data_IF_112807166056
#
_entry.id   IF_112807166056
#
_cell.length_a   1.000
_cell.length_b   1.000
_cell.length_c   1.000
_cell.angle_alpha   90.00
_cell.angle_beta   90.00
_cell.angle_gamma   90.00
#
_symmetry.space_group_name_H-M   'P 1'
#
loop_
_entity.id
_entity.type
_entity.pdbx_description
1 polymer ?
#
# COMPACT_ATOMS: atom_id res chain seq x y z
N UNK A 1 -18.46 4.99 -8.62
CA UNK A 1 -19.41 4.62 -9.17
C UNK A 1 -20.39 5.04 -7.90
N UNK A 2 -21.61 5.87 -8.12
CA UNK A 2 -22.70 5.70 -7.88
C UNK A 2 -23.57 4.50 -7.36
N UNK A 3 -24.03 4.36 -6.58
CA UNK A 3 -25.13 2.97 -6.33
C UNK A 3 -25.84 3.11 -7.23
N UNK A 4 -26.44 1.80 -7.94
CA UNK A 4 -27.32 1.33 -8.67
C UNK A 4 -26.92 1.98 -10.40
N UNK A 5 -25.64 2.50 -10.49
CA UNK A 5 -25.19 3.03 -11.79
C UNK A 5 -24.80 2.01 -12.46
N UNK A 6 -25.53 2.16 -13.61
CA UNK A 6 -24.66 1.48 -15.12
C UNK A 6 -23.60 2.51 -15.69
N UNK A 7 -22.64 1.51 -16.35
CA UNK A 7 -21.26 2.66 -16.75
C UNK A 7 -21.63 2.54 -18.06
N UNK A 8 -21.96 3.94 -18.56
CA UNK A 8 -21.98 4.08 -19.96
C UNK A 8 -20.41 4.64 -21.08
N UNK A 9 -20.14 4.28 -21.88
CA UNK A 9 -19.00 4.89 -22.13
C UNK A 9 -18.44 5.09 -23.32
N UNK A 10 -18.67 6.48 -23.54
CA UNK A 10 -18.58 6.98 -25.39
C UNK A 10 -17.59 7.77 -25.48
N UNK A 11 -17.10 7.46 -26.66
CA UNK A 11 -15.63 7.78 -27.00
C UNK A 11 -16.06 8.79 -28.18
N UNK A 12 -15.75 10.34 -27.56
CA UNK A 12 -16.45 11.59 -28.23
C UNK A 12 -15.06 11.63 -29.30
N UNK A 13 -13.63 11.45 -29.03
CA UNK A 13 -12.94 12.41 -30.02
C UNK A 13 -11.56 11.74 -29.61
N UNK A 14 -10.57 11.26 -30.88
CA UNK A 14 -9.13 11.22 -30.78
C UNK A 14 -8.18 11.25 -31.51
N UNK A 15 -7.34 11.48 -30.90
CA UNK A 15 -6.28 12.28 -32.37
C UNK A 15 -4.90 11.10 -32.11
N UNK A 16 -4.44 10.82 -32.96
CA UNK A 16 -3.44 9.81 -33.03
C UNK A 16 -2.30 9.92 -34.15
N UNK A 17 -0.80 9.55 -34.32
CA UNK A 17 -0.03 9.78 -35.13
C UNK A 17 0.07 8.17 -35.19
N UNK A 18 0.63 7.81 -36.50
CA UNK A 18 1.36 6.69 -37.22
C UNK A 18 2.95 6.84 -36.93
N UNK A 19 3.98 6.16 -36.78
CA UNK A 19 4.77 6.15 -36.35
C UNK A 19 5.08 5.01 -37.59
N UNK A 20 6.20 5.04 -37.98
CA UNK A 20 7.14 4.07 -38.38
C UNK A 20 8.09 3.37 -37.82
N UNK A 21 8.35 2.13 -37.04
CA UNK A 21 9.80 1.65 -36.28
C UNK A 21 10.47 1.98 -36.77
N UNK A 22 11.11 1.45 -38.05
CA UNK A 22 12.41 1.47 -38.80
C UNK A 22 13.01 3.03 -38.88
N UNK A 23 12.41 4.03 -38.92
CA UNK A 23 12.67 5.81 -39.00
C UNK A 23 13.45 5.59 -37.70
N UNK A 24 13.04 4.92 -36.49
CA UNK A 24 13.49 4.81 -34.90
C UNK A 24 14.97 3.96 -35.26
N UNK A 25 15.74 3.59 -36.11
CA UNK A 25 16.11 2.15 -35.83
C UNK A 25 15.89 0.70 -34.91
N UNK A 26 14.71 0.94 -35.02
CA UNK A 26 13.71 -0.32 -34.66
C UNK A 26 13.27 -0.99 -35.54
N UNK A 27 14.22 -2.00 -35.83
CA UNK A 27 14.25 -3.42 -37.23
C UNK A 27 13.38 -4.12 -36.79
N UNK A 28 13.45 -5.09 -35.30
CA UNK A 28 12.52 -5.85 -34.38
C UNK A 28 11.31 -5.96 -34.44
N UNK A 29 10.70 -6.72 -34.26
CA UNK A 29 9.19 -6.92 -34.04
C UNK A 29 8.70 -6.36 -32.15
N UNK A 30 8.31 -5.68 -31.60
CA UNK A 30 8.13 -5.63 -30.35
C UNK A 30 7.42 -6.83 -30.05
N UNK A 31 8.14 -7.51 -29.03
CA UNK A 31 7.67 -8.91 -28.68
C UNK A 31 6.42 -8.75 -27.47
N UNK A 32 5.31 -9.46 -27.39
CA UNK A 32 4.28 -9.58 -26.58
C UNK A 32 4.73 -9.98 -25.11
N UNK A 33 4.31 -9.03 -24.33
CA UNK A 33 4.39 -9.88 -23.00
C UNK A 33 4.58 -11.34 -22.63
N UNK A 34 5.57 -11.76 -21.90
CA UNK A 34 5.86 -13.02 -21.41
C UNK A 34 4.73 -13.27 -20.20
N UNK A 35 4.31 -14.39 -19.99
CA UNK A 35 3.80 -14.88 -18.74
C UNK A 35 4.95 -14.57 -17.40
N UNK A 36 4.47 -14.51 -16.40
CA UNK A 36 4.85 -14.64 -15.30
C UNK A 36 5.64 -15.16 -14.64
N UNK A 37 6.82 -15.27 -14.16
CA UNK A 37 7.73 -16.98 -14.44
C UNK A 37 8.43 -16.29 -12.38
N UNK A 38 8.20 -17.67 -11.94
CA UNK A 38 8.68 -17.83 -10.45
C UNK A 38 10.37 -17.57 -10.67
N UNK A 39 10.96 -17.06 -9.58
CA UNK A 39 12.13 -16.65 -9.53
C UNK A 39 13.31 -18.09 -9.00
N UNK A 40 11.99 -19.18 -8.26
CA UNK A 40 13.23 -20.03 -8.21
C UNK A 40 12.99 -21.15 -9.69
N UNK A 41 12.23 -20.73 -10.84
CA UNK A 41 12.24 -20.94 -11.83
C UNK A 41 13.46 -20.72 -12.46
N UNK A 42 14.44 -22.05 -13.38
CA UNK A 42 15.22 -21.39 -14.51
C UNK A 42 14.84 -20.91 -15.72
N UNK A 43 15.58 -19.66 -16.07
CA UNK A 43 14.83 -18.84 -17.13
C UNK A 43 15.17 -19.49 -18.23
N UNK A 44 16.09 -20.45 -18.41
CA UNK A 44 16.58 -21.61 -19.70
C UNK A 44 15.70 -22.22 -20.13
N UNK A 45 14.61 -22.62 -19.22
CA UNK A 45 13.22 -23.68 -19.87
C UNK A 45 11.89 -23.18 -19.89
N UNK A 46 11.85 -21.81 -20.21
CA UNK A 46 11.06 -21.37 -20.69
C UNK A 46 10.35 -21.46 -21.83
N UNK A 47 9.76 -21.42 -22.50
CA UNK A 47 9.37 -21.20 -23.96
C UNK A 47 8.41 -20.24 -24.31
N UNK A 48 9.13 -19.41 -25.18
CA UNK A 48 8.89 -17.64 -25.73
C UNK A 48 7.36 -18.27 -26.49
N UNK A 49 6.46 -17.81 -25.97
CA UNK A 49 5.04 -17.21 -26.02
C UNK A 49 5.32 -16.46 -27.33
N UNK A 50 4.19 -16.85 -28.40
CA UNK A 50 4.28 -15.65 -29.77
C UNK A 50 2.98 -16.25 -30.29
N UNK A 51 1.58 -15.08 -30.26
CA UNK A 51 0.66 -15.80 -30.65
C UNK A 51 1.00 -15.24 -32.73
N UNK A 52 1.12 -16.43 -33.24
CA UNK A 52 1.60 -16.07 -34.81
C UNK A 52 0.12 -15.63 -35.46
N UNK A 53 -1.24 -15.93 -34.99
CA UNK A 53 -2.31 -15.35 -35.67
C UNK A 53 -2.20 -13.87 -35.62
N UNK A 54 -1.83 -13.31 -34.34
CA UNK A 54 -1.73 -11.80 -34.36
C UNK A 54 -0.64 -11.24 -35.16
N UNK A 55 0.49 -11.40 -34.78
CA UNK A 55 1.88 -11.28 -35.54
C UNK A 55 1.44 -11.52 -37.32
N UNK A 56 0.88 -12.61 -37.56
CA UNK A 56 0.57 -12.65 -39.03
C UNK A 56 -0.30 -11.76 -39.48
N UNK A 57 -1.08 -10.89 -38.61
CA UNK A 57 -2.47 -9.96 -39.42
C UNK A 57 -1.75 -8.08 -39.53
N UNK A 58 -1.82 -7.95 -41.38
CA UNK A 58 -1.99 -6.56 -41.33
C UNK A 58 -2.56 -5.94 -40.72
N UNK A 59 -2.88 -5.42 -39.72
CA UNK A 59 -3.86 -4.83 -38.97
C UNK A 59 -3.07 -4.30 -37.76
N UNK A 60 -3.88 -2.56 -36.97
CA UNK A 60 -3.32 -2.15 -35.77
C UNK A 60 -4.29 -2.79 -34.49
N UNK A 61 -3.35 -3.81 -34.06
CA UNK A 61 -3.46 -4.51 -32.79
C UNK A 61 -3.58 -3.57 -31.63
N UNK A 62 -4.64 -3.37 -30.79
CA UNK A 62 -4.67 -3.10 -29.47
C UNK A 62 -5.53 -3.63 -28.42
N UNK A 63 -5.80 -3.97 -27.04
CA UNK A 63 -6.71 -3.99 -26.38
C UNK A 63 -8.05 -3.59 -26.66
N UNK A 64 -8.75 -3.08 -25.60
CA UNK A 64 -10.01 -2.19 -25.93
C UNK A 64 -9.01 -1.14 -25.49
N UNK A 65 -9.06 0.33 -26.81
CA UNK A 65 -8.26 1.71 -26.40
C UNK A 65 -8.62 2.29 -25.15
N UNK A 66 -10.12 2.32 -24.34
CA UNK A 66 -10.61 2.56 -23.21
C UNK A 66 -11.20 1.27 -22.56
N UNK A 67 -11.01 0.95 -21.52
CA UNK A 67 -11.99 0.14 -20.87
C UNK A 67 -11.89 0.01 -19.37
N UNK A 68 -12.83 -0.24 -18.72
CA UNK A 68 -13.43 0.06 -17.29
C UNK A 68 -13.72 -1.14 -16.53
N UNK A 69 -13.10 -1.19 -15.73
CA UNK A 69 -12.55 -2.34 -14.90
C UNK A 69 -13.76 -1.59 -13.59
N UNK A 70 -14.44 -2.44 -12.93
CA UNK A 70 -14.71 -2.29 -11.92
C UNK A 70 -13.91 -3.54 -10.56
N UNK A 71 -13.09 -2.21 -9.30
CA UNK A 71 -12.69 -2.93 -8.35
C UNK A 71 -13.43 -3.24 -7.27
N UNK A 72 -14.63 -2.77 -7.07
CA UNK A 72 -14.72 -3.14 -5.44
C UNK A 72 -15.58 -2.26 -4.49
N UNK A 73 -15.80 -2.26 -3.13
CA UNK A 73 -15.80 -1.57 -2.82
C UNK A 73 -15.42 -0.93 -1.63
N UNK A 74 -14.11 0.35 -1.85
CA UNK A 74 -13.46 0.40 -0.75
C UNK A 74 -14.19 2.03 0.14
N UNK A 75 -14.68 1.05 1.57
CA UNK A 75 -15.62 1.49 2.52
C UNK A 75 -16.78 2.09 1.85
N UNK A 76 -17.28 1.73 1.20
CA UNK A 76 -18.79 1.63 0.90
C UNK A 76 -18.91 2.40 -0.33
N UNK A 77 -18.09 3.15 -0.91
CA UNK A 77 -17.45 3.42 -2.05
C UNK A 77 -17.56 2.82 -3.50
N UNK A 78 -17.75 2.34 -4.81
CA UNK A 78 -17.98 1.57 -5.25
C UNK A 78 -17.06 2.22 -6.62
N UNK A 79 -15.93 1.59 -6.68
CA UNK A 79 -15.02 2.44 -7.10
C UNK A 79 -14.28 1.34 -8.48
N UNK A 80 -14.03 1.92 -9.88
CA UNK A 80 -13.68 1.24 -11.11
C UNK A 80 -11.81 2.25 -11.31
N UNK A 81 -11.36 1.21 -11.78
CA UNK A 81 -10.62 1.87 -13.34
C UNK A 81 -10.65 2.06 -14.43
N UNK A 82 -10.83 3.01 -14.86
CA UNK A 82 -10.43 3.35 -16.65
C UNK A 82 -8.76 3.16 -16.56
N UNK A 83 -8.78 1.69 -17.67
CA UNK A 83 -7.68 2.06 -18.39
C UNK A 83 -7.66 2.15 -19.56
N UNK A 84 -6.55 2.98 -20.11
CA UNK A 84 -6.35 3.23 -21.41
C UNK A 84 -5.17 2.69 -21.75
N UNK A 85 -5.19 1.87 -23.29
CA UNK A 85 -4.40 1.73 -23.75
C UNK A 85 -4.11 2.31 -25.07
N UNK A 86 -3.05 3.41 -25.07
CA UNK A 86 -2.87 4.30 -25.81
C UNK A 86 -2.15 4.40 -27.22
N UNK A 87 -1.77 2.56 -27.13
CA UNK A 87 -0.62 2.24 -28.69
C UNK A 87 -1.22 1.34 -28.91
N UNK A 88 -1.52 1.40 -30.32
CA UNK A 88 -2.09 0.26 -31.31
C UNK A 88 -0.45 -0.39 -32.40
N UNK A 89 -0.20 -1.98 -32.02
CA UNK A 89 0.75 -2.34 -33.07
C UNK A 89 0.19 -2.85 -34.30
N UNK A 90 1.14 -2.61 -35.41
CA UNK A 90 0.88 -3.66 -36.75
C UNK A 90 2.16 -4.17 -36.98
N UNK A 91 2.29 -5.39 -36.63
CA UNK A 91 3.63 -6.24 -36.83
C UNK A 91 3.96 -6.31 -37.84
N UNK A 92 3.38 -6.58 -39.28
CA UNK A 92 3.31 -6.75 -40.91
C UNK A 92 4.04 -5.66 -40.80
N UNK A 93 3.43 -4.30 -40.74
CA UNK A 93 4.18 -2.93 -40.97
C UNK A 93 5.23 -2.30 -40.15
N UNK A 94 5.42 -3.00 -39.13
CA UNK A 94 5.96 -2.54 -38.24
C UNK A 94 6.00 -1.32 -37.87
N UNK A 95 5.22 -0.78 -37.38
CA UNK A 95 4.27 0.50 -37.11
C UNK A 95 3.77 0.41 -36.01
N UNK A 96 3.52 1.69 -34.82
CA UNK A 96 2.74 1.93 -34.09
C UNK A 96 1.63 3.07 -34.57
N UNK A 97 0.66 2.99 -33.96
CA UNK A 97 0.17 4.43 -33.93
C UNK A 97 -0.82 5.19 -32.45
N UNK A 98 0.10 5.64 -32.05
CA UNK A 98 0.18 6.56 -30.54
C UNK A 98 -1.34 7.41 -31.06
N UNK A 99 -2.04 7.53 -29.91
CA UNK A 99 -3.34 8.65 -29.98
C UNK A 99 -2.26 8.98 -28.62
N UNK A 100 -2.82 10.44 -29.00
CA UNK A 100 -2.25 12.18 -28.28
C UNK A 100 -3.45 12.50 -27.34
N UNK A 101 -4.36 12.36 -27.64
CA UNK A 101 -5.65 13.22 -27.43
C UNK A 101 -6.93 11.80 -27.41
N UNK A 102 -7.23 11.81 -26.08
CA UNK A 102 -8.51 10.71 -26.36
C UNK A 102 -10.11 11.93 -25.56
N UNK A 103 -11.10 11.66 -25.86
CA UNK A 103 -12.30 12.71 -25.27
C UNK A 103 -12.87 11.74 -25.40
N UNK A 104 -13.24 10.96 -24.22
CA UNK A 104 -15.01 10.44 -23.40
C UNK A 104 -15.46 11.13 -22.69
N UNK A 105 -17.02 10.08 -22.67
CA UNK A 105 -17.39 10.88 -21.73
C UNK A 105 -17.90 9.27 -21.21
N UNK A 106 -18.30 9.38 -19.59
CA UNK A 106 -18.88 8.47 -18.98
C UNK A 106 -20.19 8.73 -18.11
N UNK A 107 -21.22 7.77 -18.61
CA UNK A 107 -22.40 8.40 -18.13
C UNK A 107 -22.98 7.56 -16.97
N UNK A 108 -23.31 7.45 -16.06
CA UNK A 108 -23.60 6.82 -14.56
C UNK A 108 -25.47 6.74 -14.91
N UNK A 109 -25.77 5.90 -15.62
CA UNK A 109 -27.14 5.68 -15.64
C UNK A 109 -28.24 5.18 -14.80
N UNK A 110 -28.64 4.91 -13.99
CA UNK A 110 -29.98 4.59 -13.25
C UNK A 110 -29.26 4.96 -11.60
N UNK A 111 -28.18 6.22 -11.89
CA UNK A 111 -27.19 6.33 -10.42
C UNK A 111 -28.30 6.81 -9.28
N UNK A 112 -28.45 6.03 -8.37
CA UNK A 112 -28.84 6.36 -7.13
C UNK A 112 -27.81 7.26 -6.47
N UNK A 113 -27.93 8.24 -6.08
CA UNK A 113 -27.15 9.36 -5.73
C UNK A 113 -27.18 9.67 -3.90
N UNK A 114 -28.88 9.47 -3.55
CA UNK A 114 -29.31 9.56 -2.31
C UNK A 114 -28.14 8.26 -1.85
N UNK A 115 -28.77 7.50 -1.95
CA UNK A 115 -28.07 6.39 -1.55
C UNK A 115 -26.61 5.93 -1.37
N UNK A 116 -25.81 6.60 -2.32
CA UNK A 116 -24.72 6.31 -2.14
C UNK A 116 -23.97 7.04 -1.23
N UNK A 117 -24.74 8.97 -1.06
CA UNK A 117 -24.44 9.48 0.36
C UNK A 117 -24.90 9.07 1.69
N UNK A 118 -25.93 8.22 1.75
CA UNK A 118 -26.48 7.44 2.59
C UNK A 118 -25.13 6.71 3.04
N UNK A 119 -24.79 5.88 2.43
CA UNK A 119 -23.67 4.88 2.16
C UNK A 119 -22.07 5.73 2.91
N UNK A 120 -22.31 6.58 2.08
CA UNK A 120 -20.91 7.38 2.47
C UNK A 120 -21.06 7.86 3.87
N UNK A 121 -22.35 8.60 4.40
CA UNK A 121 -22.31 9.17 5.40
C UNK A 121 -22.72 8.00 6.93
N UNK A 122 -22.77 6.51 6.59
CA UNK A 122 -23.17 5.79 7.56
C UNK A 122 -21.73 5.28 8.03
N UNK A 123 -20.46 5.13 7.21
CA UNK A 123 -19.29 4.95 6.93
C UNK A 123 -18.01 5.57 7.13
N UNK A 124 -18.84 7.35 7.51
CA UNK A 124 -18.11 8.16 7.50
C UNK A 124 -16.74 8.22 8.17
N UNK A 125 -15.18 8.84 7.77
CA UNK A 125 -14.11 9.05 8.18
C UNK A 125 -13.47 9.72 7.66
N UNK A 126 -12.83 10.64 8.34
CA UNK A 126 -12.18 12.09 8.05
C UNK A 126 -10.81 11.42 7.34
N UNK A 127 -10.19 10.64 7.76
CA UNK A 127 -8.91 10.02 7.48
C UNK A 127 -9.44 9.00 5.75
N UNK A 128 -10.43 8.20 5.41
CA UNK A 128 -10.72 7.66 4.19
C UNK A 128 -11.13 9.24 3.53
N UNK A 129 -11.83 10.44 3.99
CA UNK A 129 -11.90 10.96 2.93
C UNK A 129 -10.74 11.89 2.32
N UNK A 130 -9.51 12.21 2.88
CA UNK A 130 -8.48 12.28 2.10
C UNK A 130 -8.03 11.20 1.47
N UNK A 131 -8.35 10.22 1.56
CA UNK A 131 -7.85 8.88 0.61
C UNK A 131 -8.90 9.05 -0.86
N UNK A 132 -9.98 9.29 -0.67
CA UNK A 132 -10.56 9.07 -1.59
C UNK A 132 -10.96 10.35 -2.57
N UNK A 133 -10.52 11.70 -1.43
CA UNK A 133 -10.30 12.90 -2.21
C UNK A 133 -9.52 13.07 -3.41
N UNK A 134 -7.44 12.47 -2.87
CA UNK A 134 -6.53 12.18 -3.55
C UNK A 134 -6.53 11.25 -4.79
N UNK A 135 -7.28 10.18 -4.39
CA UNK A 135 -7.24 9.15 -4.93
C UNK A 135 -8.76 8.74 -6.25
N UNK A 136 -10.10 9.52 -6.13
CA UNK A 136 -10.55 9.25 -7.07
C UNK A 136 -11.01 10.25 -7.84
N UNK A 137 -10.87 10.23 -9.30
CA UNK A 137 -10.99 11.50 -10.46
C UNK A 137 -12.13 12.03 -9.90
N UNK A 138 -13.51 11.51 -9.63
CA UNK A 138 -14.75 11.94 -10.19
C UNK A 138 -15.59 11.92 -8.70
N UNK A 139 -14.47 12.34 -7.29
CA UNK A 139 -14.72 12.07 -5.74
C UNK A 139 -16.08 13.27 -5.97
N UNK A 140 -15.20 14.82 -5.72
CA UNK A 140 -15.95 15.57 -5.82
C UNK A 140 -16.74 16.25 -6.69
N UNK A 141 -17.23 15.32 -7.92
CA UNK A 141 -18.35 15.75 -8.46
C UNK A 141 -19.26 15.07 -8.23
N UNK A 142 -19.66 14.20 -7.37
CA UNK A 142 -20.62 13.21 -6.71
C UNK A 142 -20.57 13.78 -5.48
N UNK A 143 -19.52 13.75 -4.49
CA UNK A 143 -20.22 14.19 -3.16
C UNK A 143 -19.34 15.45 -2.74
N UNK A 144 -20.48 15.88 -1.40
CA UNK A 144 -19.85 17.19 -1.54
C UNK A 144 -18.70 17.02 0.14
N UNK A 145 -17.52 17.49 0.08
CA UNK A 145 -16.37 17.68 0.68
C UNK A 145 -16.30 18.68 1.69
N UNK A 146 -16.26 18.32 2.51
CA UNK A 146 -15.78 18.57 3.86
C UNK A 146 -14.06 19.21 4.13
N UNK A 147 -14.51 20.29 3.85
CA UNK A 147 -12.91 21.47 3.83
C UNK A 147 -12.70 21.66 5.47
N UNK A 148 -12.63 20.87 6.26
CA UNK A 148 -12.43 21.46 7.54
C UNK A 148 -11.13 20.70 7.84
N UNK A 149 -10.16 22.10 8.31
CA UNK A 149 -8.76 21.95 8.82
C UNK A 149 -8.45 21.41 10.41
N UNK A 150 -9.70 20.90 10.93
CA UNK A 150 -10.22 19.69 12.23
C UNK A 150 -10.79 18.71 11.99
N UNK A 151 -10.65 18.00 12.69
CA UNK A 151 -11.39 16.62 13.01
C UNK A 151 -12.49 16.74 13.70
N UNK A 152 -13.55 17.31 13.20
CA UNK A 152 -14.73 17.39 14.58
C UNK A 152 -15.30 16.25 14.98
N UNK A 153 -15.59 15.44 13.79
CA UNK A 153 -16.35 13.78 13.99
C UNK A 153 -15.52 13.04 14.60
N UNK A 154 -16.38 11.95 15.41
CA UNK A 154 -15.40 11.25 16.80
C UNK A 154 -15.26 10.24 15.55
N UNK A 155 -14.17 9.43 15.79
CA UNK A 155 -12.97 8.20 14.99
C UNK A 155 -13.47 7.38 16.23
N UNK A 156 -13.68 6.66 15.63
CA UNK A 156 -13.84 5.22 16.37
C UNK A 156 -12.32 4.36 15.82
N UNK A 157 -11.58 3.86 16.97
CA UNK A 157 -10.72 2.94 16.99
C UNK A 157 -11.26 1.85 18.02
N UNK A 158 -10.71 0.73 17.20
CA UNK A 158 -10.82 -0.94 17.86
C UNK A 158 -9.55 -1.46 17.80
N UNK A 159 -9.39 -1.85 19.05
CA UNK A 159 -8.01 -2.50 18.93
C UNK A 159 -8.29 -3.98 19.47
N UNK A 160 -8.01 -4.91 19.28
CA UNK A 160 -7.95 -6.38 19.02
C UNK A 160 -6.94 -7.16 20.24
N UNK A 161 -6.92 -7.01 21.31
CA UNK A 161 -5.74 -8.18 22.07
C UNK A 161 -6.35 -9.00 22.93
N UNK A 162 -5.03 -10.03 22.75
CA UNK A 162 -5.20 -10.84 23.70
C UNK A 162 -5.18 -10.52 25.58
N UNK A 163 -5.91 -11.30 26.81
CA UNK A 163 -5.77 -10.71 27.75
C UNK A 163 -4.34 -10.68 28.47
N UNK A 164 -3.49 -11.32 28.15
CA UNK A 164 -2.30 -10.96 28.85
C UNK A 164 -1.72 -9.33 28.74
N UNK A 165 -1.80 -8.81 27.63
CA UNK A 165 -1.84 -7.26 27.16
C UNK A 165 -2.50 -5.80 27.91
N UNK A 166 -3.19 -6.58 28.67
CA UNK A 166 -4.35 -5.58 29.06
C UNK A 166 -3.73 -4.36 29.98
N UNK A 167 -3.18 -4.97 30.74
CA UNK A 167 -1.77 -3.59 31.68
C UNK A 167 -1.14 -2.80 30.79
N UNK A 168 -0.34 -3.43 29.70
CA UNK A 168 0.65 -2.78 28.59
C UNK A 168 -0.27 -1.66 27.89
N UNK A 169 -1.26 -2.16 27.39
CA UNK A 169 -2.04 -1.39 26.38
C UNK A 169 -2.76 0.10 27.55
N UNK A 170 -2.47 -0.03 27.95
CA UNK A 170 -2.81 1.15 29.07
C UNK A 170 -2.47 2.67 28.98
N UNK A 171 -1.51 2.90 28.70
CA UNK A 171 -0.64 4.19 27.97
C UNK A 171 -1.45 4.27 26.77
N UNK A 172 -1.19 3.70 25.46
CA UNK A 172 -1.78 3.53 24.23
C UNK A 172 -3.05 3.72 24.60
N UNK A 173 -3.85 3.24 25.06
CA UNK A 173 -4.97 3.73 25.03
C UNK A 173 -5.51 5.17 25.39
N UNK A 174 -5.04 5.33 26.72
CA UNK A 174 -4.61 6.67 27.18
C UNK A 174 -4.64 7.86 26.25
N UNK A 175 -3.50 7.59 25.51
CA UNK A 175 -2.30 8.55 24.68
C UNK A 175 -3.52 8.99 23.46
N UNK A 176 -4.28 7.29 23.10
CA UNK A 176 -5.01 7.59 21.81
C UNK A 176 -6.37 8.44 21.81
N UNK A 177 -7.13 8.19 23.15
CA UNK A 177 -7.98 8.79 23.97
C UNK A 177 -7.78 10.29 23.96
N UNK A 178 -6.83 10.58 24.86
CA UNK A 178 -6.12 12.31 24.44
C UNK A 178 -6.23 12.81 23.21
N UNK A 179 -5.96 12.12 22.06
CA UNK A 179 -5.58 12.46 20.81
C UNK A 179 -7.38 12.63 19.91
N UNK A 180 -8.23 12.56 20.96
CA UNK A 180 -9.39 12.62 20.63
C UNK A 180 -10.03 10.91 19.56
N UNK A 181 -10.06 10.34 19.80
CA UNK A 181 -10.45 8.86 19.47
C UNK A 181 -11.27 8.17 20.62
N UNK A 182 -12.40 7.60 19.89
CA UNK A 182 -13.50 6.70 20.38
C UNK A 182 -12.60 5.60 20.61
N UNK A 183 -11.54 4.93 21.61
CA UNK A 183 -10.60 3.47 21.85
C UNK A 183 -11.95 2.74 22.46
N UNK A 184 -12.07 1.17 21.63
CA UNK A 184 -12.51 0.42 21.92
C UNK A 184 -11.69 -0.91 22.04
N UNK A 185 -11.42 -1.27 23.38
CA UNK A 185 -10.64 -2.72 23.46
C UNK A 185 -11.40 -3.82 23.18
N UNK A 186 -10.90 -5.13 22.11
CA UNK A 186 -12.00 -6.21 22.50
C UNK A 186 -10.46 -7.48 22.97
N UNK A 187 -10.83 -7.97 23.95
CA UNK A 187 -10.11 -9.35 24.36
C UNK A 187 -10.82 -10.67 23.69
N UNK A 188 -9.62 -11.12 23.37
CA UNK A 188 -9.55 -12.73 22.66
C UNK A 188 -10.74 -13.72 23.06
N UNK A 189 -10.28 -13.60 24.92
CA UNK A 189 -11.37 -14.46 25.96
C UNK A 189 -12.84 -13.88 26.10
N UNK A 190 -13.09 -12.84 25.30
CA UNK A 190 -14.64 -12.48 25.26
C UNK A 190 -15.19 -12.56 24.30
N UNK A 191 -14.52 -12.11 23.22
CA UNK A 191 -14.74 -12.07 21.36
C UNK A 191 -14.59 -13.94 20.60
N UNK A 192 -13.42 -14.42 21.48
CA UNK A 192 -13.39 -16.17 20.86
C UNK A 192 -11.66 -15.69 20.34
N UNK A 193 -11.30 -16.52 20.20
CA UNK A 193 -9.52 -16.97 19.68
C UNK A 193 -9.44 -17.23 18.11
N UNK A 194 -10.57 -17.47 17.43
CA UNK A 194 -10.42 -17.75 16.11
C UNK A 194 -10.59 -16.47 15.29
N UNK A 195 -9.06 -16.76 14.12
CA UNK A 195 -9.67 -15.79 13.26
C UNK A 195 -11.07 -15.64 12.65
N UNK A 196 -11.94 -16.22 12.34
CA UNK A 196 -13.62 -15.91 11.86
C UNK A 196 -14.11 -15.32 13.28
N UNK A 197 -13.97 -16.09 14.47
CA UNK A 197 -14.57 -15.09 15.35
C UNK A 197 -14.12 -13.49 15.58
N UNK A 198 -12.89 -13.40 15.67
CA UNK A 198 -12.48 -12.07 15.66
C UNK A 198 -12.78 -11.49 14.07
N UNK A 199 -12.90 -11.61 13.15
CA UNK A 199 -13.28 -11.27 11.82
C UNK A 199 -14.78 -10.78 11.75
N UNK A 200 -16.15 -11.99 12.67
CA UNK A 200 -17.09 -11.91 12.59
C UNK A 200 -17.40 -10.22 13.76
N UNK A 201 -16.57 -10.45 14.90
CA UNK A 201 -16.88 -9.23 15.72
C UNK A 201 -16.19 -7.99 14.84
N UNK A 202 -15.24 -7.70 14.30
CA UNK A 202 -14.81 -6.50 13.96
C UNK A 202 -15.84 -6.16 12.82
N UNK A 203 -16.15 -6.79 11.81
CA UNK A 203 -17.21 -6.54 10.98
C UNK A 203 -18.73 -6.14 10.91
N UNK A 204 -19.01 -6.91 12.59
CA UNK A 204 -20.34 -6.36 13.35
C UNK A 204 -20.25 -4.69 13.40
N UNK A 205 -18.77 -4.53 13.77
CA UNK A 205 -19.06 -3.35 14.56
C UNK A 205 -18.35 -2.26 13.38
N UNK A 206 -18.40 -2.68 11.99
CA UNK A 206 -18.57 -2.29 11.26
C UNK A 206 -19.94 -1.66 10.64
N UNK A 207 -20.67 -2.97 10.33
CA UNK A 207 -21.59 -2.60 10.04
C UNK A 207 -23.03 -2.56 10.75
N UNK A 208 -22.87 -2.86 12.03
CA UNK A 208 -23.49 -2.44 13.05
C UNK A 208 -23.10 -1.20 14.46
N UNK A 209 -22.23 -0.38 13.89
CA UNK A 209 -21.60 0.50 15.21
C UNK A 209 -22.27 0.44 16.46
N UNK A 210 -22.01 0.42 17.89
CA UNK A 210 -23.06 1.27 18.54
C UNK A 210 -23.64 2.56 18.70
N UNK A 211 -24.43 2.74 19.13
CA UNK A 211 -25.46 4.13 18.94
C UNK A 211 -24.48 5.28 19.02
N UNK A 212 -24.82 5.93 18.23
CA UNK A 212 -24.09 7.31 18.07
C UNK A 212 -22.57 7.43 17.62
N UNK A 213 -22.00 6.46 17.80
CA UNK A 213 -20.64 6.14 17.02
C UNK A 213 -20.75 5.77 15.91
N UNK A 214 -19.19 6.22 14.99
CA UNK A 214 -19.04 5.58 13.46
C UNK A 214 -18.67 4.60 13.30
N UNK A 215 -19.10 4.03 11.97
CA UNK A 215 -17.88 2.58 12.03
C UNK A 215 -16.63 2.67 11.86
N UNK A 216 -15.70 1.89 12.68
CA UNK A 216 -14.72 1.92 12.98
C UNK A 216 -13.70 2.40 11.40
N UNK A 217 -12.83 3.53 12.11
CA UNK A 217 -11.57 3.85 10.66
C UNK A 217 -10.77 2.86 10.84
N UNK A 218 -9.97 3.08 12.18
CA UNK A 218 -8.75 2.00 12.86
C UNK A 218 -9.11 1.10 13.05
N UNK A 219 -8.08 -0.34 13.01
CA UNK A 219 -8.60 -1.65 13.59
C UNK A 219 -6.71 -1.87 13.92
N UNK A 220 -6.40 -2.15 15.60
CA UNK A 220 -5.08 -2.47 15.94
C UNK A 220 -4.91 -3.76 16.10
N UNK A 221 -4.28 -5.25 15.57
CA UNK A 221 -4.49 -6.23 16.12
C UNK A 221 -3.16 -6.12 17.18
N UNK A 222 -2.96 -6.65 18.26
CA UNK A 222 -1.92 -6.76 19.23
C UNK A 222 -2.05 -7.88 19.66
N UNK A 223 -0.63 -8.65 19.40
CA UNK A 223 -0.34 -9.91 19.60
C UNK A 223 0.32 -10.49 18.30
N UNK A 224 1.13 -11.50 18.65
CA UNK A 224 1.84 -12.23 17.42
C UNK A 224 0.60 -13.10 17.17
N UNK A 225 0.79 -14.13 16.20
CA UNK A 225 0.23 -14.99 15.43
C UNK A 225 0.16 -16.13 16.42
N UNK A 226 0.61 -16.69 17.62
CA UNK A 226 0.21 -17.47 18.52
C UNK A 226 -0.97 -16.69 19.61
N UNK A 227 -0.82 -15.31 19.58
CA UNK A 227 -1.94 -15.13 20.60
C UNK A 227 -2.90 -14.31 19.69
N UNK A 228 -2.90 -13.97 18.18
CA UNK A 228 -4.29 -13.20 17.58
C UNK A 228 -3.40 -14.23 16.27
N UNK A 229 -4.19 -15.16 16.04
CA UNK A 229 -4.19 -15.59 14.60
C UNK A 229 -3.95 -14.72 12.97
N UNK A 230 -3.41 -15.25 12.26
CA UNK A 230 -3.32 -14.61 11.33
C UNK A 230 -4.10 -15.24 10.19
N UNK A 231 -4.53 -14.52 8.99
CA UNK A 231 -5.21 -15.26 7.65
C UNK A 231 -3.93 -15.38 6.72
N UNK A 232 -4.13 -15.78 5.79
CA UNK A 232 -3.20 -16.05 4.32
C UNK A 232 -3.83 -15.94 2.96
N UNK A 233 -3.19 -15.16 2.46
CA UNK A 233 -2.51 -15.01 1.04
C UNK A 233 -3.11 -16.09 -0.32
N UNK A 234 -3.97 -16.25 -1.11
CA UNK A 234 -3.88 -16.81 -2.52
C UNK A 234 -2.70 -17.77 -2.46
N UNK A 235 -1.69 -16.98 -2.64
CA UNK A 235 -0.16 -16.96 -2.65
C UNK A 235 0.62 -17.88 -1.34
N UNK A 236 -0.29 -18.18 -0.16
CA UNK A 236 0.65 -18.54 0.82
C UNK A 236 0.86 -17.79 2.15
N UNK A 237 1.24 -16.51 1.89
CA UNK A 237 1.86 -15.40 2.62
C UNK A 237 1.40 -14.95 3.82
N UNK A 238 1.58 -14.79 4.76
CA UNK A 238 0.93 -14.14 6.01
C UNK A 238 0.31 -12.76 5.73
N UNK A 239 -1.20 -12.42 5.89
CA UNK A 239 -1.82 -11.73 5.99
C UNK A 239 -2.98 -11.17 7.01
N UNK A 240 -2.97 -10.11 7.85
CA UNK A 240 -3.84 -9.41 8.40
C UNK A 240 -5.32 -8.71 7.61
N UNK A 241 -4.69 -9.09 6.05
CA UNK A 241 -6.10 -8.24 5.66
C UNK A 241 -7.53 -8.69 5.64
N UNK A 242 -7.78 -9.50 6.03
CA UNK A 242 -9.28 -10.42 5.81
C UNK A 242 -9.86 -9.71 7.02
N UNK A 243 -8.58 -9.17 7.84
CA UNK A 243 -9.24 -8.15 9.61
C UNK A 243 -10.17 -6.71 8.83
N UNK A 244 -9.30 -6.58 7.85
CA UNK A 244 -9.80 -5.32 7.18
C UNK A 244 -10.96 -5.28 6.27
N UNK A 245 -10.90 -6.24 5.34
CA UNK A 245 -11.98 -6.34 4.16
C UNK A 245 -13.37 -7.16 4.63
N UNK A 246 -14.41 -6.32 4.87
CA UNK A 246 -15.68 -6.92 5.18
C UNK A 246 -16.42 -7.31 4.04
N UNK A 247 -16.00 -6.72 2.69
CA UNK A 247 -16.45 -6.97 1.31
C UNK A 247 -16.07 -8.38 0.74
N UNK A 248 -15.24 -8.66 1.26
CA UNK A 248 -13.78 -9.97 0.50
C UNK A 248 -13.56 -9.55 -1.26
N UNK A 249 -13.15 -8.03 -1.14
CA UNK A 249 -13.05 -7.56 -2.69
C UNK A 249 -11.33 -6.97 -2.94
N UNK A 250 -10.45 -7.59 -1.76
CA UNK A 250 -9.28 -7.47 -1.49
C UNK A 250 -8.55 -5.85 -1.43
N UNK A 251 -9.98 -4.99 -1.13
CA UNK A 251 -9.81 -3.54 -0.63
C UNK A 251 -9.99 -3.21 0.72
N UNK A 252 -9.53 -2.66 1.89
CA UNK A 252 -9.80 -2.26 2.71
C UNK A 252 -11.15 -1.38 2.99
N UNK A 253 -11.94 -1.99 4.73
CA UNK A 253 -13.05 -0.97 4.61
C UNK A 253 -12.53 -0.43 5.98
N UNK A 254 -11.14 -0.61 6.41
CA UNK A 254 -10.72 -0.14 7.65
C UNK A 254 -9.37 -0.13 7.81
N UNK A 255 -8.41 1.09 8.07
CA UNK A 255 -7.27 1.05 8.53
C UNK A 255 -6.73 0.26 9.17
N UNK A 256 -6.03 -0.83 9.15
CA UNK A 256 -5.29 -1.88 9.78
C UNK A 256 -3.99 -1.78 9.99
N UNK A 257 -3.82 -2.15 11.20
CA UNK A 257 -2.37 -2.74 11.80
C UNK A 257 -2.02 -3.48 12.70
N UNK A 258 -0.87 -4.19 13.34
CA UNK A 258 -0.33 -5.10 13.97
C UNK A 258 0.84 -4.61 14.82
N UNK A 259 0.66 -4.98 16.21
CA UNK A 259 1.44 -4.51 17.17
C UNK A 259 2.07 -6.30 17.24
N UNK A 260 3.34 -6.59 16.50
CA UNK A 260 3.03 -8.05 16.75
C UNK A 260 4.14 -8.02 18.23
N UNK A 261 3.49 -9.19 19.31
CA UNK A 261 4.48 -8.87 20.08
C UNK A 261 3.85 -10.74 20.98
N UNK A 262 4.96 -11.33 21.51
CA UNK A 262 4.54 -12.43 22.22
C UNK A 262 4.54 -12.34 23.36
N UNK A 263 4.87 -11.03 24.49
CA UNK A 263 5.12 -10.70 25.88
C UNK A 263 4.49 -9.58 26.18
N UNK A 264 4.05 -9.06 27.21
CA UNK A 264 3.86 -7.45 27.35
C UNK A 264 5.27 -6.47 27.38
N UNK A 265 6.73 -7.26 27.69
CA UNK A 265 8.13 -6.45 27.18
C UNK A 265 8.05 -6.10 25.55
N UNK A 266 7.50 -7.30 24.84
CA UNK A 266 7.55 -6.38 23.86
C UNK A 266 6.97 -5.67 22.77
N UNK A 267 5.33 -5.75 23.49
CA UNK A 267 4.45 -4.64 23.13
C UNK A 267 4.57 -2.80 23.93
N UNK A 268 5.25 -3.49 25.00
CA UNK A 268 5.64 -2.10 25.74
C UNK A 268 6.37 -1.07 24.88
N UNK A 269 7.81 -2.15 24.57
CA UNK A 269 8.18 -1.44 23.80
C UNK A 269 8.23 -0.72 22.36
N UNK A 270 7.28 -1.08 21.85
CA UNK A 270 6.30 -1.14 20.97
C UNK A 270 5.57 0.85 20.74
N UNK A 271 5.16 0.46 21.83
CA UNK A 271 3.93 1.37 22.28
C UNK A 271 5.02 3.02 22.89
N UNK A 272 5.86 2.75 23.68
CA UNK A 272 6.94 3.40 23.93
C UNK A 272 7.11 4.13 22.78
N UNK A 273 8.05 3.47 21.82
CA UNK A 273 8.41 4.24 20.58
C UNK A 273 7.71 5.08 19.96
N UNK A 274 6.06 4.54 19.62
CA UNK A 274 5.00 5.19 18.78
C UNK A 274 4.37 6.27 19.94
N UNK A 275 4.39 6.36 21.18
CA UNK A 275 4.17 7.53 21.95
C UNK A 275 5.14 8.64 21.78
N UNK A 276 6.37 7.97 21.75
CA UNK A 276 7.37 8.74 21.81
C UNK A 276 7.48 9.86 20.71
N UNK A 277 7.25 9.32 19.07
CA UNK A 277 7.10 9.81 18.13
C UNK A 277 5.92 11.03 17.93
N UNK A 278 4.57 10.12 18.58
CA UNK A 278 3.93 10.66 18.24
C UNK A 278 3.21 12.13 19.16
N UNK A 279 3.81 12.31 20.27
CA UNK A 279 3.99 12.52 20.98
C UNK A 279 5.01 14.41 21.12
N UNK A 280 5.93 14.01 19.94
CA UNK A 280 7.51 14.88 19.56
C UNK A 280 8.04 14.97 20.93
N UNK A 281 8.11 14.11 21.73
CA UNK A 281 8.53 13.97 22.72
C UNK A 281 10.22 13.20 22.95
N UNK A 282 10.96 13.27 21.63
CA UNK A 282 12.39 12.54 21.74
C UNK A 282 13.33 13.99 21.65
N UNK A 283 14.22 13.72 22.61
CA UNK A 283 15.37 14.86 23.44
C UNK A 283 16.15 14.91 21.87
N UNK A 284 16.35 14.81 20.93
CA UNK A 284 17.05 14.99 19.96
C UNK A 284 16.65 15.37 18.43
N UNK A 285 15.53 15.54 18.34
CA UNK A 285 14.87 15.91 17.17
C UNK A 285 15.30 15.86 15.53
N UNK A 286 16.57 16.44 15.50
CA UNK A 286 17.36 16.63 14.67
C UNK A 286 17.47 15.35 13.46
N UNK A 287 17.37 14.33 13.80
CA UNK A 287 17.49 13.09 12.98
C UNK A 287 15.37 13.38 11.80
N UNK A 288 14.91 14.38 12.15
CA UNK A 288 13.74 14.03 11.53
C UNK A 288 13.79 14.92 10.05
N UNK A 289 14.62 15.73 9.88
CA UNK A 289 15.06 16.32 8.97
C UNK A 289 16.13 14.74 7.70
N UNK A 290 16.32 13.70 7.88
CA UNK A 290 16.84 12.98 6.95
C UNK A 290 16.61 12.21 7.24
N UNK A 291 16.30 11.53 5.71
CA UNK A 291 15.85 9.99 5.00
C UNK A 291 16.73 9.29 4.58
N UNK A 292 16.63 7.53 4.66
CA UNK A 292 17.47 7.24 3.99
C UNK A 292 17.01 6.37 2.85
N UNK A 293 17.21 7.06 1.41
CA UNK A 293 16.03 6.55 -0.10
C UNK A 293 17.34 4.96 -0.49
N UNK A 294 16.94 3.94 -0.62
CA UNK A 294 17.14 2.94 -0.72
C UNK A 294 16.45 1.98 -1.86
N UNK A 295 17.49 2.15 -3.09
CA UNK A 295 17.36 1.30 -4.68
C UNK A 295 18.21 -0.05 -4.34
N UNK A 296 17.80 -1.47 -3.77
CA UNK A 296 18.08 -2.68 -4.01
C UNK A 296 19.33 -3.21 -4.98
N UNK A 297 20.04 -4.02 -4.69
CA UNK A 297 20.54 -5.09 -6.04
C UNK A 297 19.02 -5.58 -7.09
N UNK A 298 18.85 -5.15 -8.29
CA UNK A 298 18.19 -6.33 -9.06
C UNK A 298 18.61 -5.73 -10.67
N UNK A 299 19.65 -6.56 -11.22
CA UNK A 299 19.73 -6.16 -12.96
C UNK A 299 18.65 -5.79 -13.20
N UNK A 300 18.17 -6.69 -13.63
CA UNK A 300 16.60 -6.45 -14.44
C UNK A 300 15.84 -5.28 -14.15
N UNK A 301 15.29 -5.20 -12.71
CA UNK A 301 14.05 -4.00 -12.28
C UNK A 301 14.68 -2.66 -11.87
N UNK A 302 15.87 -2.82 -10.79
CA UNK A 302 16.47 -1.76 -10.28
C UNK A 302 17.02 -1.13 -10.94
N UNK A 303 17.63 -0.63 -12.61
CA UNK A 303 17.72 0.56 -13.22
C UNK A 303 16.31 1.50 -13.17
N UNK A 304 15.20 0.79 -13.67
CA UNK A 304 13.94 1.67 -14.04
C UNK A 304 13.32 1.41 -13.21
N UNK A 305 12.52 0.61 -12.16
CA UNK A 305 11.77 0.63 -11.35
C UNK A 305 12.48 1.36 -9.74
N UNK A 306 13.44 0.25 -9.48
CA UNK A 306 13.86 0.73 -8.42
C UNK A 306 14.65 1.78 -8.23
N UNK A 307 15.37 2.72 -9.17
CA UNK A 307 15.98 3.91 -8.88
C UNK A 307 14.97 4.89 -9.47
N UNK A 308 14.00 4.54 -10.08
CA UNK A 308 13.00 5.15 -10.83
C UNK A 308 12.44 5.98 -9.48
N UNK A 309 11.52 5.09 -8.49
CA UNK A 309 10.98 5.01 -7.33
C UNK A 309 11.29 6.11 -6.55
N UNK A 310 12.55 5.59 -6.41
CA UNK A 310 13.38 6.70 -5.14
C UNK A 310 13.87 8.09 -5.71
N UNK A 311 14.21 8.13 -6.95
CA UNK A 311 14.42 9.48 -8.31
C UNK A 311 13.22 10.26 -8.11
N UNK A 312 12.10 9.36 -8.05
CA UNK A 312 10.69 10.00 -8.09
C UNK A 312 10.34 10.84 -6.22
N UNK A 313 10.55 9.98 -5.42
CA UNK A 313 10.30 10.30 -3.83
C UNK A 313 11.56 11.54 -3.33
N UNK A 314 12.80 11.81 -4.38
CA UNK A 314 13.29 12.96 -4.16
C UNK A 314 13.25 13.90 -4.51
N UNK A 315 12.77 13.87 -6.28
CA UNK A 315 12.37 14.53 -6.70
C UNK A 315 11.16 15.84 -6.15
N UNK A 316 10.10 15.08 -6.07
CA UNK A 316 9.04 15.64 -5.27
C UNK A 316 8.61 15.86 -3.89
N UNK A 317 9.80 14.86 -2.89
CA UNK A 317 9.04 14.76 -1.82
C UNK A 317 9.85 15.33 -0.86
N UNK A 318 11.22 14.17 -0.94
CA UNK A 318 12.30 14.23 -0.02
C UNK A 318 13.77 14.85 -0.32
N UNK A 319 13.70 16.15 -0.70
CA UNK A 319 14.18 17.16 -0.72
C UNK A 319 14.52 18.56 0.00
N UNK A 320 15.62 19.27 -0.14
CA UNK A 320 15.91 20.81 0.06
C UNK A 320 14.73 21.64 0.19
N UNK A 321 13.88 21.45 -0.84
CA UNK A 321 12.76 22.80 -1.22
C UNK A 321 11.28 22.41 0.20
N UNK A 322 11.85 21.23 0.48
CA UNK A 322 11.10 20.75 1.95
C UNK A 322 12.24 20.43 3.37
N UNK A 323 13.19 21.20 2.95
CA UNK A 323 13.73 20.84 4.38
C UNK A 323 14.05 19.39 4.28
N UNK A 324 14.35 18.58 3.77
CA UNK A 324 14.39 17.28 3.64
C UNK A 324 16.01 17.54 3.26
N UNK A 325 16.82 16.25 4.18
CA UNK A 325 17.94 15.64 3.53
C UNK A 325 17.74 14.31 3.01
N UNK A 326 17.75 13.72 2.04
CA UNK A 326 17.87 12.56 1.30
C UNK A 326 19.16 11.48 1.01
N UNK A 327 19.70 10.68 2.34
CA UNK A 327 20.66 10.01 1.81
C UNK A 327 20.24 8.99 0.59
N UNK A 328 20.89 9.08 -0.61
CA UNK A 328 20.11 8.43 -1.76
C UNK A 328 21.32 7.12 -1.86
N UNK A 329 20.61 6.48 -2.37
CA UNK A 329 21.40 4.70 -2.55
C UNK A 329 20.52 4.34 -3.79
N UNK A 330 21.42 4.47 -4.99
CA UNK A 330 21.08 3.86 -6.68
C UNK A 330 21.79 2.51 -6.87
N UNK A 331 21.13 1.87 -7.46
CA UNK A 331 21.83 0.62 -8.04
C UNK A 331 22.89 1.14 -9.19
N UNK A 332 23.75 0.60 -9.68
CA UNK A 332 24.22 -0.38 -8.55
C UNK A 332 24.84 -0.68 -7.72
N UNK A 333 25.88 1.20 -7.74
CA UNK A 333 25.97 1.57 -6.58
C UNK A 333 25.72 1.26 -4.92
N UNK A 334 24.62 0.92 -4.56
CA UNK A 334 24.04 0.33 -3.35
C UNK A 334 24.40 -0.70 -2.83
N UNK A 335 24.74 -1.57 -3.77
CA UNK A 335 25.30 -2.86 -3.20
C UNK A 335 26.25 -3.00 -2.37
N UNK A 336 26.98 -1.85 -2.85
CA UNK A 336 28.42 -1.83 -1.76
C UNK A 336 27.99 -1.11 -0.35
N UNK A 337 26.83 -0.65 -0.26
CA UNK A 337 26.92 0.45 1.02
C UNK A 337 26.18 0.19 2.12
N UNK A 338 26.29 -1.12 2.83
CA UNK A 338 25.37 -1.92 3.58
C UNK A 338 26.29 -1.14 4.85
N UNK A 339 27.30 -1.19 4.97
CA UNK A 339 28.05 -0.47 6.67
C UNK A 339 27.64 1.23 6.39
N UNK A 340 27.68 1.55 5.53
CA UNK A 340 27.10 3.05 4.97
C UNK A 340 25.63 3.55 5.46
N UNK A 341 24.53 2.53 5.30
CA UNK A 341 23.05 2.61 5.42
C UNK A 341 23.08 2.42 6.64
N UNK A 342 23.81 1.26 7.68
CA UNK A 342 24.09 1.01 8.96
C UNK A 342 24.10 2.00 9.55
N UNK A 343 25.96 2.50 9.71
CA UNK A 343 25.96 3.73 10.23
C UNK A 343 24.87 5.16 10.28
N UNK A 344 24.27 5.71 9.16
CA UNK A 344 23.45 6.85 8.75
C UNK A 344 22.03 6.26 9.73
N UNK A 345 21.84 4.81 9.84
CA UNK A 345 20.39 4.17 10.73
C UNK A 345 21.00 4.61 11.99
N UNK A 346 22.28 4.30 12.32
CA UNK A 346 22.56 4.41 13.95
C UNK A 346 22.54 6.31 14.35
N UNK A 347 22.51 7.00 13.58
CA UNK A 347 22.40 8.52 13.24
C UNK A 347 20.93 8.85 13.75
N UNK A 348 20.49 8.02 13.28
CA UNK A 348 19.01 8.29 12.99
C UNK A 348 18.30 8.79 11.84
N UNK A 349 17.60 8.89 11.09
CA UNK A 349 15.92 9.27 10.05
C UNK A 349 14.97 9.04 10.31
N UNK A 350 14.26 10.26 9.45
CA UNK A 350 12.70 9.67 10.41
C UNK A 350 12.22 8.86 9.49
N UNK A 351 12.89 8.64 8.17
CA UNK A 351 12.23 7.64 7.03
C UNK A 351 13.38 6.84 6.18
N UNK A 352 13.32 5.42 6.29
CA UNK A 352 13.83 4.61 5.56
C UNK A 352 12.92 3.93 4.21
N UNK A 353 13.20 4.06 3.23
CA UNK A 353 12.59 3.29 1.91
C UNK A 353 13.84 2.06 1.76
N UNK A 354 13.38 1.09 1.77
CA UNK A 354 14.25 -0.06 0.61
C UNK A 354 13.31 -0.29 -0.03
N UNK A 355 13.85 -1.05 -1.72
CA UNK A 355 13.12 -1.44 -2.85
C UNK A 355 14.15 -2.69 -3.19
N UNK A 356 13.68 -3.79 -3.32
CA UNK A 356 14.41 -5.00 -3.85
C UNK A 356 14.03 -6.24 -3.33
N UNK A 357 14.30 -6.91 -3.47
CA UNK A 357 14.82 -8.41 -2.29
C UNK A 357 14.80 -8.25 -0.86
N UNK A 358 13.90 -9.34 -0.60
CA UNK A 358 14.29 -9.48 0.99
C UNK A 358 14.19 -10.81 1.06
N UNK A 359 14.28 -11.34 2.68
CA UNK A 359 13.81 -13.05 3.00
C UNK A 359 13.35 -12.44 4.63
N UNK A 360 13.20 -13.64 5.21
CA UNK A 360 12.38 -13.26 6.40
C UNK A 360 12.98 -12.31 7.34
N UNK A 361 14.82 -12.58 7.53
CA UNK A 361 15.71 -12.01 8.67
C UNK A 361 15.84 -10.65 8.01
N UNK A 362 15.96 -10.02 6.71
CA UNK A 362 16.56 -8.69 6.62
C UNK A 362 15.87 -8.23 4.61
N UNK A 363 17.07 -7.55 4.15
CA UNK A 363 17.28 -7.27 2.85
C UNK A 363 18.01 -7.99 2.35
N UNK A 364 18.02 -7.89 1.19
CA UNK A 364 19.16 -9.07 0.55
C UNK A 364 20.23 -8.59 -0.11
N UNK A 365 20.20 -7.48 -0.70
CA UNK A 365 21.51 -6.12 -0.77
C UNK A 365 21.55 -5.13 -1.22
N UNK A 366 21.23 -4.29 -0.90
CA UNK A 366 22.57 -4.34 0.46
C UNK A 366 22.07 -4.99 1.35
N UNK A 367 22.51 -5.83 2.14
CA UNK A 367 22.50 -6.90 3.44
C UNK A 367 22.16 -5.96 4.56
N UNK A 368 20.94 -6.06 5.52
CA UNK A 368 20.57 -4.76 6.55
C UNK A 368 19.18 -6.08 6.82
N UNK A 369 19.86 -6.85 8.07
CA UNK A 369 19.39 -7.97 8.54
C UNK A 369 18.98 -7.93 10.26
N UNK A 370 18.61 -9.12 11.09
CA UNK A 370 18.15 -8.78 12.32
C UNK A 370 19.16 -8.81 13.25
N UNK A 371 20.27 -9.17 12.70
CA UNK A 371 21.89 -8.93 13.39
C UNK A 371 22.21 -7.12 13.35
N UNK A 372 22.27 -7.21 12.32
CA UNK A 372 22.08 -5.46 12.24
C UNK A 372 21.26 -4.36 13.10
N UNK A 373 19.81 -4.76 12.97
CA UNK A 373 18.96 -4.11 13.27
C UNK A 373 19.28 -4.38 15.16
N UNK A 374 19.33 -5.18 15.64
CA UNK A 374 19.65 -5.85 17.10
C UNK A 374 20.99 -5.24 17.41
N UNK A 375 21.96 -4.88 16.80
CA UNK A 375 22.84 -3.84 17.23
C UNK A 375 23.16 -2.53 17.08
N UNK A 376 22.04 -1.71 16.63
CA UNK A 376 22.04 -0.61 16.37
C UNK A 376 21.72 0.45 17.71
N UNK A 377 21.92 1.60 17.79
CA UNK A 377 21.80 2.36 19.05
C UNK A 377 21.41 3.74 18.45
N UNK A 378 21.07 3.75 17.65
CA UNK A 378 19.81 5.19 17.43
C UNK A 378 18.78 5.65 18.94
N UNK A 379 18.76 5.17 19.89
CA UNK A 379 17.48 5.20 20.72
C UNK A 379 17.41 6.43 20.58
N UNK A 380 15.29 6.94 20.74
CA UNK A 380 15.27 8.19 21.11
C UNK A 380 14.87 8.56 19.44
N UNK A 381 15.70 7.69 18.37
CA UNK A 381 15.68 8.86 16.81
C UNK A 381 15.40 7.14 16.09
N UNK A 382 14.01 6.87 15.63
CA UNK A 382 13.51 5.52 15.28
C UNK A 382 12.81 5.84 14.36
N UNK A 383 12.92 5.77 13.23
CA UNK A 383 12.48 5.64 11.63
C UNK A 383 11.34 4.98 11.59
N UNK A 384 10.37 5.85 10.80
CA UNK A 384 9.14 4.84 9.83
C UNK A 384 9.96 3.84 8.85
N UNK A 385 10.05 2.88 9.13
CA UNK A 385 10.73 1.84 7.61
C UNK A 385 9.98 1.44 6.70
N UNK A 386 10.09 1.61 5.81
CA UNK A 386 8.92 0.68 4.59
C UNK A 386 9.93 0.05 3.89
N UNK A 387 10.01 -1.59 3.65
CA UNK A 387 10.51 -2.71 2.87
C UNK A 387 9.28 -2.72 2.27
N UNK A 388 9.42 -2.43 1.00
CA UNK A 388 9.35 -2.88 -0.72
C UNK A 388 9.72 -3.99 -1.14
N UNK A 389 9.86 -5.07 -0.13
CA UNK A 389 10.50 -6.75 -0.60
C UNK A 389 9.44 -7.54 -0.26
N UNK A 390 10.60 -9.18 -0.73
CA UNK A 390 9.90 -9.70 0.23
C UNK A 390 9.87 -10.61 1.81
N UNK A 391 8.96 -10.79 2.19
CA UNK A 391 9.35 -11.82 3.38
C UNK A 391 9.55 -11.24 4.52
N UNK A 392 10.09 -9.80 4.25
CA UNK A 392 10.52 -9.23 5.43
C UNK A 392 9.48 -8.87 6.92
N UNK A 393 8.04 -9.37 6.14
CA UNK A 393 7.64 -9.03 7.39
C UNK A 393 6.62 -10.66 7.44
N UNK A 394 7.25 -11.22 7.38
CA UNK A 394 6.33 -12.57 7.45
C UNK A 394 6.64 -13.10 8.76
N UNK A 395 5.85 -12.11 9.74
CA UNK A 395 5.58 -12.60 11.06
C UNK A 395 5.06 -14.10 11.27
N UNK A 396 4.77 -15.12 10.61
CA UNK A 396 4.46 -16.36 11.21
C UNK A 396 5.70 -17.30 11.06
N UNK A 397 6.79 -16.54 11.39
CA UNK A 397 7.83 -18.00 11.19
C UNK A 397 9.38 -17.64 12.08
N UNK A 398 8.84 -17.17 13.25
CA UNK A 398 9.80 -16.66 14.07
C UNK A 398 10.03 -15.55 14.25
N UNK A 399 10.96 -14.69 14.51
CA UNK A 399 11.29 -13.20 14.72
C UNK A 399 11.91 -13.53 13.22
N UNK A 400 10.78 -12.37 13.36
CA UNK A 400 11.14 -11.71 11.38
C UNK A 400 11.78 -10.73 11.21
N UNK A 401 12.62 -9.97 10.22
CA UNK A 401 13.12 -8.43 10.17
C UNK A 401 12.14 -7.37 10.92
N UNK A 402 10.93 -7.25 10.11
CA UNK A 402 9.68 -6.14 10.30
C UNK A 402 9.41 -5.89 12.55
N UNK A 403 9.81 -7.54 12.62
CA UNK A 403 9.36 -7.70 14.47
C UNK A 403 10.81 -7.08 15.40
N UNK A 404 11.97 -7.17 14.50
CA UNK A 404 13.35 -7.31 15.38
C UNK A 404 13.54 -5.79 15.52
#
# INVERSE_FOLDING_TARGET
IPRNAEIVMELIDSKSTTYNLEDYNINNLIAPVQPPISKSESQNNINFEFNENLYGKNEFYSKDLIKIKKKGLLRELEIANIIINPIEYNPIENKIKVYHTLKFKLEFINADIELSQNAKNRTFSPYFESIFQTSITNYNSIFETRNNDYIEDVVSYIIIADQSFENALNPFIEWKTQKGFHVTVAYTNQIGTSATNIKNYLQNQYDNPPNNLPAPSFVLIVGDTQQIPASYSSGGHVSDLDYCDFTNDNLPDVLCGRFSAQNPSHLTNQINKTIEYEKYEMDDPSFLSDVLMISGVDASYAPTYGNGQINYGNNYYFNSNHNINSNTFLYPASGSSGAQILNLANQGAAYINYTAHGWEDGWADPAFDNGDANSMTNNGKYPTMVGNCCLTNAFDTGACFGET
#
